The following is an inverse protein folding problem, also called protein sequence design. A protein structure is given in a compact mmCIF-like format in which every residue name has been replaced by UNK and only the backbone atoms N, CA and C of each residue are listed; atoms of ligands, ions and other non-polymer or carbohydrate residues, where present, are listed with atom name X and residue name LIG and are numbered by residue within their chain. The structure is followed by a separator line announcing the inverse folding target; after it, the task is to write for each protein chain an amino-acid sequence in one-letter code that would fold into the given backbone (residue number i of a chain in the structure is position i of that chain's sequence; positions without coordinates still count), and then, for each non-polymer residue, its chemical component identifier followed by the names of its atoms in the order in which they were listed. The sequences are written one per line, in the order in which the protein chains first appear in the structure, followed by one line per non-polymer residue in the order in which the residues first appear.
data_IF_065504188202
#
_entry.id   IF_065504188202
#
_cell.length_a   1.000
_cell.length_b   1.000
_cell.length_c   1.000
_cell.angle_alpha   90.00
_cell.angle_beta   90.00
_cell.angle_gamma   90.00
#
_symmetry.space_group_name_H-M   'P 1'
#
loop_
_entity.id
_entity.type
_entity.pdbx_description
1 polymer ?
#
# COMPACT_ATOMS: atom_id res chain seq x y z
N UNK A 1 23.45 6.45 1.87
CA UNK A 1 22.74 7.78 2.35
C UNK A 1 21.70 6.50 2.66
N UNK A 2 21.40 6.56 4.11
CA UNK A 2 20.10 5.72 5.20
C UNK A 2 19.02 5.57 4.89
N UNK A 3 17.97 4.59 5.10
CA UNK A 3 16.40 4.74 4.90
C UNK A 3 16.36 5.56 6.17
N UNK A 4 14.96 6.71 6.12
CA UNK A 4 14.77 7.05 6.88
C UNK A 4 13.76 6.31 8.25
N UNK A 5 14.14 6.68 9.96
CA UNK A 5 13.58 5.51 10.67
C UNK A 5 12.25 5.42 10.44
N UNK A 6 11.25 6.90 9.84
CA UNK A 6 10.14 6.99 9.41
C UNK A 6 9.76 7.74 8.00
N UNK A 7 8.88 6.98 6.84
CA UNK A 7 8.32 7.06 6.03
C UNK A 7 6.87 8.01 6.17
N UNK A 8 7.23 9.54 5.69
CA UNK A 8 5.17 9.78 5.50
C UNK A 8 5.87 10.83 4.06
N UNK A 9 5.08 9.70 2.65
CA UNK A 9 5.06 11.08 1.79
C UNK A 9 4.09 11.87 1.42
N UNK A 10 4.66 13.04 1.13
CA UNK A 10 3.61 14.32 0.90
C UNK A 10 2.89 13.33 -0.64
N UNK A 11 1.54 13.57 -0.97
CA UNK A 11 0.97 12.94 -1.96
C UNK A 11 0.25 14.28 -2.32
N UNK A 12 0.26 15.58 -2.29
CA UNK A 12 -0.60 16.67 -2.32
C UNK A 12 -0.78 16.56 -3.93
N UNK A 13 0.71 16.43 -4.78
CA UNK A 13 0.85 16.87 -6.01
C UNK A 13 0.21 15.35 -6.99
N UNK A 14 0.17 14.49 -6.48
CA UNK A 14 -0.89 13.14 -7.51
C UNK A 14 -2.11 13.65 -6.70
N UNK A 15 -2.56 13.91 -6.07
CA UNK A 15 -4.10 14.57 -5.48
C UNK A 15 -4.41 15.39 -6.37
N UNK A 16 -3.23 16.76 -6.63
CA UNK A 16 -3.96 18.06 -7.59
C UNK A 16 -3.86 17.33 -8.83
N UNK A 17 -2.87 16.67 -9.78
CA UNK A 17 -2.52 16.96 -10.73
C UNK A 17 -3.40 15.43 -11.18
N UNK A 18 -3.08 14.51 -10.77
CA UNK A 18 -4.04 13.14 -11.26
C UNK A 18 -5.18 12.90 -10.16
N UNK A 19 -6.01 13.39 -9.61
CA UNK A 19 -6.81 13.00 -9.03
C UNK A 19 -6.67 11.77 -7.98
N UNK A 20 -5.30 11.76 -7.85
CA UNK A 20 -4.85 10.02 -7.07
C UNK A 20 -4.53 10.17 -5.75
N UNK A 21 -5.13 9.14 -4.75
CA UNK A 21 -5.43 8.76 -3.66
C UNK A 21 -5.45 7.12 -3.49
N UNK A 22 -4.82 6.48 -2.41
CA UNK A 22 -4.62 5.54 -2.01
C UNK A 22 -6.42 5.27 -1.33
N UNK A 23 -6.73 4.30 -2.17
CA UNK A 23 -8.30 3.71 -1.72
C UNK A 23 -8.20 2.40 -0.68
N UNK A 24 -7.20 1.80 -0.40
CA UNK A 24 -7.30 0.27 -0.04
C UNK A 24 -6.81 1.10 1.46
N UNK A 25 -7.40 0.75 2.48
CA UNK A 25 -6.77 0.70 3.61
C UNK A 25 -5.99 -0.09 3.93
N UNK A 26 -4.53 -0.32 5.25
CA UNK A 26 -3.90 -1.45 5.16
C UNK A 26 -4.66 -2.53 5.50
N UNK A 27 -5.65 -2.43 6.38
CA UNK A 27 -5.75 -4.15 7.17
C UNK A 27 -6.80 -4.93 5.62
N UNK A 28 -7.57 -3.92 4.63
CA UNK A 28 -8.09 -4.83 3.73
C UNK A 28 -6.83 -4.93 2.88
N UNK A 29 -5.95 -4.39 2.65
CA UNK A 29 -4.79 -4.59 1.59
C UNK A 29 -3.97 -6.26 1.87
N UNK A 30 -3.42 -6.12 3.71
CA UNK A 30 -3.07 -7.38 4.04
C UNK A 30 -3.83 -8.39 3.91
N UNK A 31 -5.19 -8.49 4.11
CA UNK A 31 -6.32 -9.59 4.28
C UNK A 31 -6.46 -10.01 2.92
N UNK A 32 -6.69 -9.36 1.78
CA UNK A 32 -6.14 -9.45 0.60
C UNK A 32 -5.00 -10.76 0.20
N UNK A 33 -4.16 -9.76 0.12
CA UNK A 33 -2.44 -9.89 0.75
C UNK A 33 -2.47 -11.77 0.84
N UNK A 34 -2.47 -11.89 2.60
CA UNK A 34 -2.59 -13.06 2.66
C UNK A 34 -3.45 -14.08 1.95
N UNK A 35 -4.67 -14.02 1.43
CA UNK A 35 -5.51 -14.64 0.97
C UNK A 35 -5.09 -15.29 -0.89
N UNK A 36 -4.08 -14.22 -1.02
CA UNK A 36 -3.11 -14.55 -2.23
C UNK A 36 -2.65 -15.58 -1.83
N UNK A 37 -1.54 -16.05 -0.70
CA UNK A 37 -0.54 -16.44 -0.23
C UNK A 37 -0.87 -17.28 0.12
N UNK A 38 -2.44 -17.69 1.04
CA UNK A 38 -2.37 -19.28 1.48
C UNK A 38 -3.44 -19.52 0.30
N UNK A 39 -3.90 -18.78 -0.64
CA UNK A 39 -4.06 -20.24 -1.83
C UNK A 39 -2.87 -20.76 -2.68
N UNK A 40 -2.29 -19.61 -2.84
CA UNK A 40 -0.46 -20.30 -3.77
C UNK A 40 0.28 -21.39 -2.50
N UNK A 41 0.10 -21.48 -1.66
CA UNK A 41 0.61 -21.99 0.01
C UNK A 41 0.10 -23.28 -0.52
N UNK A 42 -1.52 -23.81 -0.96
CA UNK A 42 -2.04 -24.95 -0.71
C UNK A 42 -2.21 -25.59 -1.99
N UNK A 43 -0.79 -26.34 -2.10
CA UNK A 43 -0.31 -27.61 -3.43
C UNK A 43 0.33 -28.74 -2.28
#
# INVERSE_FOLDING_TARGET
QDDPRVRQPDITRAQTLLGWEPKVDLEAGLRATVGYFRSRQAI
#
